data_IF_741882831345
#
_entry.id   IF_741882831345
#
_cell.length_a   1.000
_cell.length_b   1.000
_cell.length_c   1.000
_cell.angle_alpha   90.00
_cell.angle_beta   90.00
_cell.angle_gamma   90.00
#
_symmetry.space_group_name_H-M   'P 1'
#
loop_
_entity.id
_entity.type
_entity.pdbx_description
1 polymer ?
#
# COMPACT_ATOMS: atom_id res chain seq x y z
N UNK A 1 15.64 -24.81 -11.08
CA UNK A 1 16.08 -23.33 -10.68
C UNK A 1 16.03 -22.31 -10.38
N UNK A 2 14.93 -21.64 -11.08
CA UNK A 2 13.74 -20.66 -10.76
C UNK A 2 13.15 -20.10 -9.32
N UNK A 3 12.31 -21.34 -9.34
CA UNK A 3 11.77 -21.53 -7.86
C UNK A 3 13.05 -21.18 -6.48
N UNK A 4 14.21 -21.30 -6.88
CA UNK A 4 14.99 -21.18 -5.72
C UNK A 4 15.82 -19.78 -5.95
N UNK A 5 15.27 -18.78 -6.98
CA UNK A 5 15.86 -17.79 -6.37
C UNK A 5 14.40 -16.52 -6.01
N UNK A 6 13.48 -17.30 -6.32
CA UNK A 6 12.48 -16.25 -5.33
C UNK A 6 12.07 -16.80 -3.41
N UNK A 7 13.38 -16.81 -3.32
CA UNK A 7 13.26 -17.35 -1.49
C UNK A 7 14.37 -16.86 -1.14
N UNK A 8 14.91 -15.41 -1.99
CA UNK A 8 16.18 -14.80 -0.83
C UNK A 8 17.31 -15.36 -0.83
N UNK A 9 17.78 -16.07 -1.98
CA UNK A 9 19.15 -16.69 -2.10
C UNK A 9 20.22 -15.67 -2.35
N UNK A 10 21.84 -15.78 -1.88
CA UNK A 10 22.57 -14.76 -2.54
C UNK A 10 22.72 -14.37 -3.89
N UNK A 11 22.28 -15.22 -4.92
CA UNK A 11 22.47 -15.70 -5.83
C UNK A 11 21.86 -14.68 -6.75
N UNK A 12 19.89 -14.52 -6.28
CA UNK A 12 19.15 -13.73 -6.59
C UNK A 12 19.81 -12.58 -7.09
N UNK A 13 20.10 -11.83 -5.94
CA UNK A 13 20.93 -10.94 -5.22
C UNK A 13 21.75 -10.12 -6.29
N UNK A 14 22.65 -10.83 -6.74
CA UNK A 14 23.96 -10.80 -7.18
C UNK A 14 23.60 -10.19 -8.36
N UNK A 15 22.70 -10.97 -8.98
CA UNK A 15 22.11 -10.66 -10.36
C UNK A 15 21.18 -10.13 -10.58
N UNK A 16 20.73 -9.46 -9.74
CA UNK A 16 19.80 -8.64 -10.13
C UNK A 16 20.03 -6.96 -9.61
N UNK A 17 20.12 -6.22 -10.86
CA UNK A 17 19.83 -5.12 -11.08
C UNK A 17 18.82 -4.06 -10.84
N UNK A 18 17.84 -4.67 -10.83
CA UNK A 18 16.86 -3.24 -10.72
C UNK A 18 15.26 -4.05 -9.79
N UNK A 19 14.69 -3.40 -8.79
CA UNK A 19 13.74 -3.95 -8.23
C UNK A 19 12.21 -2.77 -8.18
N UNK A 20 11.41 -3.15 -9.10
CA UNK A 20 10.03 -1.99 -9.08
C UNK A 20 9.07 -2.48 -8.17
N UNK A 21 8.46 -1.85 -7.22
CA UNK A 21 7.13 -2.29 -6.40
C UNK A 21 6.69 -1.52 -7.20
N UNK A 22 5.62 -2.39 -7.03
CA UNK A 22 4.18 -2.50 -7.61
C UNK A 22 3.08 -2.00 -6.77
N UNK A 23 2.00 -1.22 -7.04
CA UNK A 23 1.23 -0.76 -6.10
C UNK A 23 0.38 -1.66 -5.80
N UNK A 24 -0.52 -1.56 -4.82
CA UNK A 24 -1.55 -3.10 -4.49
C UNK A 24 -2.61 -3.59 -5.22
N UNK A 25 -2.86 -4.04 -5.69
CA UNK A 25 -4.63 -4.96 -6.27
C UNK A 25 -4.23 -4.51 -7.45
N UNK A 26 -2.55 -4.89 -8.02
CA UNK A 26 -3.05 -4.48 -9.90
C UNK A 26 -3.32 -6.12 -10.18
N UNK A 27 -3.46 -7.09 -9.64
CA UNK A 27 -4.04 -8.59 -9.95
C UNK A 27 -5.37 -8.42 -9.64
N UNK A 28 -6.27 -7.46 -9.04
CA UNK A 28 -7.50 -7.60 -9.02
C UNK A 28 -8.70 -7.95 -10.06
N UNK A 29 -9.72 -8.88 -9.80
CA UNK A 29 -10.17 -9.09 -8.87
C UNK A 29 -9.48 -10.21 -7.67
N UNK A 30 -8.20 -11.20 -8.34
CA UNK A 30 -7.93 -12.48 -7.45
C UNK A 30 -6.96 -11.99 -6.41
N UNK A 31 -6.35 -10.94 -6.51
CA UNK A 31 -5.51 -10.89 -5.04
C UNK A 31 -4.96 -8.88 -5.01
N UNK A 32 -5.24 -8.76 -3.55
CA UNK A 32 -4.81 -6.97 -3.41
C UNK A 32 -3.04 -6.87 -2.96
N UNK A 33 -2.96 -8.41 -3.08
CA UNK A 33 -0.92 -7.91 -2.39
C UNK A 33 0.00 -7.17 -3.23
N UNK A 34 0.36 -6.32 -2.82
CA UNK A 34 1.65 -5.94 -3.63
C UNK A 34 2.72 -6.50 -4.29
N UNK A 35 3.20 -6.59 -5.13
CA UNK A 35 4.28 -7.36 -5.82
C UNK A 35 5.67 -6.42 -6.46
N UNK A 36 6.16 -7.28 -6.74
CA UNK A 36 7.25 -6.63 -6.92
C UNK A 36 8.37 -7.23 -8.63
N UNK A 37 8.27 -6.61 -9.31
CA UNK A 37 8.59 -6.66 -10.49
C UNK A 37 10.31 -6.91 -10.48
N UNK A 38 11.28 -7.96 -11.10
CA UNK A 38 12.52 -8.15 -10.35
C UNK A 38 13.53 -8.09 -11.82
N UNK A 39 14.11 -7.42 -12.17
CA UNK A 39 15.06 -7.40 -13.46
C UNK A 39 16.30 -8.00 -13.16
N UNK A 40 16.89 -8.73 -13.82
CA UNK A 40 18.54 -9.75 -13.47
C UNK A 40 18.75 -9.49 -14.60
N UNK A 41 20.37 -9.33 -14.60
CA UNK A 41 20.95 -9.68 -15.88
C UNK A 41 22.08 -10.45 -15.28
N UNK A 42 22.71 -11.73 -16.17
CA UNK A 42 23.95 -12.54 -15.66
C UNK A 42 25.39 -12.14 -16.16
N UNK A 43 25.44 -11.20 -17.13
CA UNK A 43 26.37 -10.82 -17.76
C UNK A 43 27.09 -9.98 -16.68
N UNK A 44 27.13 -10.00 -15.27
CA UNK A 44 28.46 -9.26 -14.60
C UNK A 44 26.96 -9.58 -13.38
N UNK A 45 28.35 -9.62 -12.21
CA UNK A 45 27.94 -9.49 -11.45
C UNK A 45 27.41 -8.51 -10.50
N UNK A 46 26.50 -8.08 -9.84
CA UNK A 46 25.92 -6.96 -9.64
C UNK A 46 26.38 -6.09 -8.55
N UNK A 47 26.60 -4.99 -8.43
CA UNK A 47 27.73 -4.28 -7.67
C UNK A 47 26.31 -3.86 -6.26
N UNK A 48 25.83 -3.13 -7.11
CA UNK A 48 24.73 -2.29 -6.75
C UNK A 48 22.80 -2.40 -7.49
N UNK A 49 21.70 -2.66 -6.04
CA UNK A 49 20.71 -2.75 -6.85
C UNK A 49 19.50 -1.41 -6.78
N UNK A 50 19.20 -1.41 -7.90
CA UNK A 50 18.30 -0.13 -7.34
C UNK A 50 16.51 -0.65 -7.16
N UNK A 51 16.36 0.39 -5.93
CA UNK A 51 15.21 0.08 -5.75
C UNK A 51 13.95 1.12 -6.20
N UNK A 52 12.24 0.95 -6.88
CA UNK A 52 11.51 2.08 -7.42
C UNK A 52 10.26 1.41 -6.76
N UNK A 53 9.49 2.15 -6.26
CA UNK A 53 8.18 2.46 -5.64
C UNK A 53 7.09 2.57 -6.90
N UNK A 54 6.53 2.26 -7.70
CA UNK A 54 5.23 2.83 -8.62
C UNK A 54 4.38 2.88 -7.45
N UNK A 55 3.93 4.22 -7.90
CA UNK A 55 2.94 5.04 -7.08
C UNK A 55 1.53 4.77 -7.48
N UNK A 56 0.18 4.58 -6.79
CA UNK A 56 -1.20 4.61 -7.30
C UNK A 56 -1.14 5.92 -8.31
N UNK A 57 -1.78 5.54 -9.53
CA UNK A 57 -2.00 6.52 -10.33
C UNK A 57 -3.23 7.24 -9.51
N UNK A 58 -3.45 8.88 -9.53
CA UNK A 58 -4.19 9.99 -9.33
C UNK A 58 -5.46 9.56 -9.64
N UNK A 59 -6.55 9.80 -8.74
CA UNK A 59 -7.57 9.36 -8.68
C UNK A 59 -7.78 8.12 -8.79
N UNK A 60 -7.17 6.99 -8.30
CA UNK A 60 -7.36 5.27 -8.50
C UNK A 60 -6.71 5.17 -6.68
N UNK A 61 -8.45 4.41 -5.98
CA UNK A 61 -7.51 3.71 -4.54
C UNK A 61 -7.25 2.47 -4.43
N UNK A 62 -7.82 2.01 -6.11
CA UNK A 62 -7.84 0.60 -6.39
C UNK A 62 -7.71 0.13 -7.54
N UNK A 63 -7.02 -0.39 -8.02
CA UNK A 63 -7.52 -1.30 -9.06
C UNK A 63 -8.35 -2.30 -9.27
N UNK A 64 -9.09 -2.48 -10.04
CA UNK A 64 -10.17 -3.32 -10.09
C UNK A 64 -10.61 -4.15 -11.40
N UNK A 65 -11.71 -4.89 -11.91
CA UNK A 65 -11.70 -5.36 -13.52
C UNK A 65 -12.29 -4.51 -13.88
N UNK A 66 -12.89 -3.56 -13.62
CA UNK A 66 -13.42 -2.24 -14.68
C UNK A 66 -12.44 -1.28 -14.83
N UNK A 67 -11.68 -1.10 -13.83
CA UNK A 67 -10.21 0.04 -13.58
C UNK A 67 -8.98 -0.69 -13.84
N UNK A 68 -8.59 -1.51 -14.40
CA UNK A 68 -7.42 -2.39 -14.43
C UNK A 68 -6.44 -1.67 -14.72
N UNK A 69 -4.99 -2.12 -14.14
CA UNK A 69 -4.01 -1.46 -14.80
C UNK A 69 -3.62 -1.41 -16.14
N UNK A 70 -2.64 -0.30 -16.52
CA UNK A 70 -2.70 -0.16 -18.08
C UNK A 70 -1.07 0.12 -18.52
N UNK A 71 -1.01 -0.02 -19.21
CA UNK A 71 0.64 0.45 -19.53
C UNK A 71 1.28 2.34 -19.86
N UNK A 72 0.23 2.88 -19.64
CA UNK A 72 0.26 4.01 -19.54
C UNK A 72 0.54 4.40 -17.86
N UNK A 73 0.01 3.95 -17.13
CA UNK A 73 0.41 3.65 -15.46
C UNK A 73 2.03 3.67 -15.44
N UNK A 74 2.71 3.01 -16.28
CA UNK A 74 4.34 3.18 -16.27
C UNK A 74 5.16 4.17 -16.29
N UNK A 75 4.31 5.04 -17.05
CA UNK A 75 4.93 6.52 -17.96
C UNK A 75 5.83 6.91 -16.93
N UNK A 76 5.75 7.00 -15.08
CA UNK A 76 7.18 7.98 -14.40
C UNK A 76 7.90 6.75 -13.94
N UNK A 77 7.46 5.35 -14.27
CA UNK A 77 8.59 4.20 -14.23
C UNK A 77 9.62 4.16 -14.98
N UNK A 78 8.79 4.51 -16.75
CA UNK A 78 9.86 4.65 -17.61
C UNK A 78 10.54 5.84 -17.86
N UNK A 79 10.51 6.83 -16.95
CA UNK A 79 10.80 7.99 -17.47
C UNK A 79 12.13 8.16 -16.17
N UNK A 80 11.76 7.54 -14.98
CA UNK A 80 13.17 7.56 -14.12
C UNK A 80 13.94 6.57 -14.56
N UNK A 81 13.30 5.34 -15.62
CA UNK A 81 14.44 3.84 -15.91
C UNK A 81 15.59 4.65 -17.00
N UNK A 82 15.46 6.06 -17.97
CA UNK A 82 15.70 6.47 -18.45
C UNK A 82 17.32 6.99 -17.93
N UNK A 83 16.48 7.85 -17.06
CA UNK A 83 17.34 9.01 -16.03
C UNK A 83 17.46 8.40 -14.48
N UNK A 84 18.00 7.24 -14.03
CA UNK A 84 17.83 6.92 -12.72
C UNK A 84 18.31 7.99 -11.22
N UNK A 85 17.58 8.56 -10.87
CA UNK A 85 17.94 9.28 -9.68
C UNK A 85 17.40 8.62 -8.29
N UNK A 86 18.21 9.12 -7.28
CA UNK A 86 17.27 8.62 -6.13
C UNK A 86 16.03 10.08 -5.98
N UNK A 87 15.03 9.06 -5.32
CA UNK A 87 13.61 10.07 -5.01
C UNK A 87 13.55 10.09 -3.72
N UNK A 88 12.92 10.81 -3.02
CA UNK A 88 12.71 10.60 -1.71
C UNK A 88 11.23 11.79 -1.50
N UNK A 89 10.21 11.24 -0.81
CA UNK A 89 9.24 11.77 -0.72
C UNK A 89 8.13 11.79 0.15
N UNK A 90 8.20 12.98 1.05
CA UNK A 90 7.51 13.14 2.27
C UNK A 90 8.66 12.01 3.76
N UNK A 91 9.57 12.00 3.53
CA UNK A 91 10.49 11.29 3.98
C UNK A 91 10.80 9.79 3.66
N UNK A 92 9.88 9.41 2.67
CA UNK A 92 10.33 7.89 2.36
C UNK A 92 11.31 7.84 1.07
N UNK A 93 11.76 7.07 0.79
CA UNK A 93 12.31 6.35 -0.34
C UNK A 93 11.12 5.92 -1.40
N UNK A 94 11.52 6.75 -2.36
CA UNK A 94 10.45 6.16 -3.38
C UNK A 94 11.35 5.48 -4.92
N UNK A 95 12.76 6.00 -4.45
CA UNK A 95 13.72 5.73 -5.61
C UNK A 95 14.79 5.35 -4.81
N UNK A 96 15.81 4.68 -4.51
CA UNK A 96 16.79 4.63 -3.63
C UNK A 96 17.82 3.43 -4.40
N UNK A 97 18.48 3.56 -4.60
CA UNK A 97 20.08 2.65 -4.65
C UNK A 97 20.76 1.72 -3.62
N UNK A 98 20.87 0.44 -3.27
CA UNK A 98 21.32 0.44 -2.33
C UNK A 98 22.54 -0.84 -2.47
N UNK A 99 23.59 -1.07 -2.08
CA UNK A 99 24.81 -1.90 -1.97
C UNK A 99 24.59 -3.53 -2.10
N UNK A 100 25.24 -4.37 -2.55
CA UNK A 100 25.10 -5.46 -1.73
C UNK A 100 25.50 -6.17 -0.59
N UNK A 101 26.49 -4.76 0.11
CA UNK A 101 27.06 -5.04 1.16
C UNK A 101 25.80 -4.28 2.23
N UNK A 102 24.73 -3.41 1.88
CA UNK A 102 23.93 -3.10 2.99
C UNK A 102 22.75 -4.03 2.80
N UNK A 103 22.55 -4.63 1.55
CA UNK A 103 21.60 -5.84 1.48
C UNK A 103 22.13 -7.05 2.21
N UNK A 104 23.06 -7.32 2.16
CA UNK A 104 23.57 -8.29 2.96
C UNK A 104 23.25 -7.98 4.50
N UNK A 105 23.74 -6.90 5.17
CA UNK A 105 23.48 -6.58 6.69
C UNK A 105 21.86 -6.32 6.94
N UNK A 106 21.35 -6.38 5.91
CA UNK A 106 19.52 -6.83 6.12
C UNK A 106 19.17 -8.07 5.83
N UNK A 107 20.10 -9.43 6.18
CA UNK A 107 19.57 -10.15 5.23
C UNK A 107 18.70 -10.54 4.04
N UNK A 108 19.22 -10.03 3.01
CA UNK A 108 18.40 -9.71 2.06
C UNK A 108 17.46 -9.48 1.99
N UNK A 109 16.37 -9.03 3.22
CA UNK A 109 15.05 -8.68 2.67
C UNK A 109 15.24 -7.17 1.70
N UNK A 110 14.33 -7.58 0.36
CA UNK A 110 14.25 -6.82 -1.08
C UNK A 110 12.60 -5.98 -0.41
N UNK A 111 11.87 -6.04 0.76
CA UNK A 111 11.02 -5.23 0.94
C UNK A 111 11.35 -4.07 1.46
N UNK A 112 11.86 -3.06 0.44
CA UNK A 112 12.50 -1.71 0.57
C UNK A 112 11.69 -0.94 -0.37
N UNK A 113 11.73 0.67 0.36
CA UNK A 113 10.83 1.85 -0.38
C UNK A 113 9.32 1.19 -0.89
N UNK A 114 9.29 0.57 0.77
CA UNK A 114 7.68 0.76 0.93
C UNK A 114 7.09 1.19 0.68
N UNK A 115 5.34 1.55 1.15
CA UNK A 115 4.75 2.64 1.41
C UNK A 115 4.48 2.88 2.39
N UNK A 116 4.97 4.29 2.46
CA UNK A 116 4.87 5.34 3.98
C UNK A 116 3.66 4.54 4.68
N UNK A 117 3.76 4.08 5.65
CA UNK A 117 3.09 2.95 6.63
C UNK A 117 2.60 4.94 7.60
N UNK A 118 1.81 4.84 7.64
CA UNK A 118 1.31 5.86 8.89
C UNK A 118 1.56 5.09 10.11
N UNK A 119 2.30 4.94 10.98
CA UNK A 119 2.39 4.40 12.39
C UNK A 119 0.66 5.50 12.91
N UNK A 120 -0.30 4.10 12.95
CA UNK A 120 -0.85 4.64 14.09
C UNK A 120 -0.54 4.61 15.50
N UNK A 121 -0.08 6.08 16.12
CA UNK A 121 -0.19 6.02 17.31
C UNK A 121 -1.12 4.83 18.26
N UNK A 122 -0.34 3.92 18.89
CA UNK A 122 -1.12 2.99 19.89
C UNK A 122 -1.05 3.59 21.47
N UNK A 123 -2.51 4.41 21.22
CA UNK A 123 -3.17 5.09 22.38
C UNK A 123 -2.92 3.82 23.21
N UNK A 124 -2.96 4.11 24.83
CA UNK A 124 -3.35 3.45 25.96
C UNK A 124 -4.44 2.98 25.80
N UNK A 125 -5.01 1.84 26.46
CA UNK A 125 -5.97 0.89 26.35
C UNK A 125 -7.57 1.57 26.85
N UNK A 126 -6.91 3.06 27.88
CA UNK A 126 -7.90 3.75 28.26
C UNK A 126 -8.42 5.00 27.90
N UNK A 127 -7.20 5.07 27.09
CA UNK A 127 -7.57 6.34 26.07
C UNK A 127 -8.71 5.92 24.39
N UNK A 128 -8.21 4.61 23.73
CA UNK A 128 -8.21 3.82 22.99
C UNK A 128 -10.33 3.76 23.51
N UNK A 129 -10.53 3.50 24.36
CA UNK A 129 -11.80 3.23 25.13
C UNK A 129 -12.69 4.64 25.11
N UNK A 130 -12.28 5.46 25.41
CA UNK A 130 -12.56 6.68 25.95
C UNK A 130 -12.97 7.19 24.40
N UNK A 131 -12.20 7.36 23.50
CA UNK A 131 -12.32 7.84 22.02
C UNK A 131 -13.22 7.22 21.34
N UNK A 132 -13.18 5.63 21.50
CA UNK A 132 -14.31 4.90 21.26
C UNK A 132 -15.74 5.36 21.57
N UNK A 133 -15.71 5.43 22.98
CA UNK A 133 -16.89 5.70 23.44
C UNK A 133 -18.03 7.01 22.85
N UNK A 134 -16.80 7.80 23.23
CA UNK A 134 -16.60 9.87 22.48
C UNK A 134 -17.71 9.56 20.65
N UNK A 135 -16.52 8.75 19.96
CA UNK A 135 -16.91 8.51 18.72
C UNK A 135 -18.55 8.16 18.67
N UNK A 136 -18.75 6.68 19.08
CA UNK A 136 -19.90 5.87 19.20
C UNK A 136 -20.51 7.01 19.60
N UNK A 137 -20.78 7.64 20.61
CA UNK A 137 -21.97 8.27 21.30
C UNK A 137 -22.20 9.61 20.29
N UNK A 138 -21.71 10.22 19.76
CA UNK A 138 -21.33 11.27 18.55
C UNK A 138 -22.54 10.09 17.26
N UNK A 139 -21.61 8.91 16.57
CA UNK A 139 -22.73 8.03 15.68
C UNK A 139 -23.96 7.79 16.14
N UNK A 140 -24.02 7.75 17.25
CA UNK A 140 -25.46 7.39 17.70
C UNK A 140 -26.73 8.38 17.40
N UNK A 141 -25.96 9.71 18.41
CA UNK A 141 -26.92 11.29 17.96
C UNK A 141 -27.13 11.17 16.63
N UNK A 142 -25.73 10.87 15.52
CA UNK A 142 -26.21 11.35 14.07
C UNK A 142 -27.24 10.55 13.75
N UNK A 143 -27.52 9.46 14.04
CA UNK A 143 -28.41 8.09 13.49
C UNK A 143 -29.61 8.52 14.20
N UNK A 144 -29.62 8.64 15.17
CA UNK A 144 -30.84 9.19 15.95
C UNK A 144 -31.48 10.45 15.31
N UNK A 145 -30.52 11.56 15.21
CA UNK A 145 -30.98 12.55 14.34
C UNK A 145 -31.78 12.49 13.12
N UNK A 146 -30.88 11.81 11.88
CA UNK A 146 -31.37 11.16 10.69
C UNK A 146 -32.51 10.24 10.68
N UNK A 147 -32.48 9.37 11.59
CA UNK A 147 -34.08 8.56 11.81
C UNK A 147 -34.73 9.61 12.00
N UNK A 148 -34.91 10.40 13.28
CA UNK A 148 -36.08 11.76 13.32
C UNK A 148 -36.54 12.10 12.12
N UNK A 149 -35.38 12.59 11.45
CA UNK A 149 -35.70 13.08 9.76
C UNK A 149 -36.67 12.89 9.18
N UNK A 150 -36.30 11.36 9.05
CA UNK A 150 -36.81 10.48 8.04
C UNK A 150 -38.19 9.98 8.45
N UNK A 151 -38.39 9.59 9.87
CA UNK A 151 -40.26 9.55 10.58
C UNK A 151 -40.94 10.69 10.40
N UNK A 152 -40.37 12.06 10.43
CA UNK A 152 -41.16 13.27 10.16
C UNK A 152 -41.57 13.11 8.41
N UNK A 153 -40.58 13.24 7.45
CA UNK A 153 -40.67 13.28 6.14
C UNK A 153 -41.79 12.01 5.75
N UNK A 154 -41.70 10.72 6.43
CA UNK A 154 -42.70 9.75 6.05
C UNK A 154 -43.99 9.90 6.95
N UNK A 155 -44.05 11.09 7.84
CA UNK A 155 -45.23 10.79 8.51
C UNK A 155 -45.54 9.79 9.63
N UNK A 156 -44.56 8.97 10.05
CA UNK A 156 -44.91 8.02 10.53
C UNK A 156 -44.88 8.21 11.74
N UNK A 157 -45.84 7.87 13.26
CA UNK A 157 -45.45 8.51 14.21
C UNK A 157 -45.24 7.36 15.43
N UNK A 158 -43.94 6.61 15.78
CA UNK A 158 -43.26 6.15 16.35
C UNK A 158 -43.25 5.65 17.28
N UNK A 159 -44.03 6.82 18.13
CA UNK A 159 -44.63 6.69 19.50
C UNK A 159 -46.22 5.86 19.69
N UNK A 160 -46.01 4.71 19.44
CA UNK A 160 -46.99 3.33 20.35
C UNK A 160 -46.96 2.08 19.91
N UNK A 161 -46.26 1.08 20.40
CA UNK A 161 -46.18 -0.23 20.39
C UNK A 161 -45.29 -0.74 21.27
N UNK A 162 -45.27 -0.63 22.76
CA UNK A 162 -44.46 -1.40 23.44
C UNK A 162 -44.82 -1.25 24.64
N UNK A 163 -46.28 -1.94 24.98
CA UNK A 163 -47.08 -2.41 26.41
C UNK A 163 -47.85 -3.62 25.93
N UNK A 164 -47.41 -4.44 25.81
CA UNK A 164 -48.04 -5.92 25.97
C UNK A 164 -47.24 -7.32 26.34
#
# INVERSE_FOLDING_TARGET
>A
EILRCLVGSEMCIRDSHTVIRMPHSVFAPYTSITTNILFFDRTHPTTETWFYRLDMPEGYKNFSKTKPMKLEHFAPTVEWWDNREEITIDGFDKAKKYTVEELKARSYNIDLCGYPHEEEEILPPKELIQQYQEKRASLNADIDRILAQITDILGIDITEEGDE
#
